data_IF_626402911535
#
_entry.id   IF_626402911535
#
_cell.length_a   1.000
_cell.length_b   1.000
_cell.length_c   1.000
_cell.angle_alpha   90.00
_cell.angle_beta   90.00
_cell.angle_gamma   90.00
#
_symmetry.space_group_name_H-M   'P 1'
#
loop_
_entity.id
_entity.type
_entity.pdbx_description
1 polymer ?
#
# COMPACT_ATOMS: atom_id res chain seq x y z
N UNK A 1 25.78 -16.29 -12.95
CA UNK A 1 24.95 -16.76 -11.68
C UNK A 1 23.65 -16.08 -11.74
N UNK A 2 22.41 -16.76 -11.95
CA UNK A 2 21.49 -16.63 -11.65
C UNK A 2 20.95 -16.34 -10.17
N UNK A 3 20.12 -15.21 -10.24
CA UNK A 3 19.87 -14.82 -8.54
C UNK A 3 18.48 -14.76 -8.80
N UNK A 4 17.60 -14.98 -7.86
CA UNK A 4 15.96 -15.30 -7.74
C UNK A 4 15.93 -14.65 -6.28
N UNK A 5 14.95 -13.44 -6.05
CA UNK A 5 14.13 -13.13 -4.85
C UNK A 5 13.25 -13.62 -4.60
N UNK A 6 12.79 -14.13 -3.57
CA UNK A 6 11.54 -14.76 -3.07
C UNK A 6 11.24 -14.10 -1.71
N UNK A 7 10.10 -14.27 -1.06
CA UNK A 7 9.76 -13.54 -0.25
C UNK A 7 8.34 -13.87 0.41
N UNK A 8 8.40 -13.73 1.66
CA UNK A 8 7.10 -14.21 2.35
C UNK A 8 6.67 -12.86 3.22
N UNK A 9 5.80 -12.55 3.27
CA UNK A 9 4.83 -11.48 4.15
C UNK A 9 3.57 -11.75 5.12
N UNK A 10 3.86 -10.93 6.61
CA UNK A 10 2.60 -11.21 7.22
C UNK A 10 2.34 -10.00 7.76
N UNK A 11 1.22 -9.90 7.93
CA UNK A 11 0.47 -9.21 8.33
C UNK A 11 -0.27 -9.23 10.11
N UNK A 12 0.27 -10.40 10.13
CA UNK A 12 -0.51 -10.85 11.36
C UNK A 12 0.41 -10.26 12.60
N UNK A 13 0.04 -9.45 13.71
CA UNK A 13 0.56 -8.96 15.27
C UNK A 13 0.87 -10.19 16.37
N UNK A 14 2.41 -10.54 15.91
CA UNK A 14 3.03 -11.73 16.74
C UNK A 14 4.01 -12.26 16.48
N UNK A 15 4.51 -12.90 17.43
CA UNK A 15 5.74 -13.85 17.37
C UNK A 15 5.36 -14.40 15.93
N UNK A 16 5.98 -14.27 14.92
CA UNK A 16 6.31 -15.45 13.61
C UNK A 16 7.44 -15.97 13.42
N UNK A 17 7.67 -17.23 12.98
CA UNK A 17 8.57 -17.30 12.46
C UNK A 17 8.77 -17.43 10.82
N UNK A 18 9.24 -16.41 10.68
CA UNK A 18 9.16 -15.80 8.98
C UNK A 18 10.02 -17.03 7.93
N UNK A 19 11.22 -17.34 8.50
CA UNK A 19 12.13 -17.91 8.08
C UNK A 19 11.65 -19.75 8.14
N UNK A 20 10.95 -20.09 8.81
CA UNK A 20 9.93 -20.98 8.89
C UNK A 20 9.51 -21.32 7.81
N UNK A 21 8.30 -20.11 7.88
CA UNK A 21 7.12 -20.01 6.78
C UNK A 21 8.28 -19.77 5.11
N UNK A 22 8.97 -19.11 5.14
CA UNK A 22 9.78 -18.91 3.68
C UNK A 22 10.30 -20.58 3.42
N UNK A 23 10.67 -21.16 4.00
CA UNK A 23 11.47 -22.45 3.85
C UNK A 23 10.28 -23.64 3.16
N UNK A 24 8.80 -23.64 4.16
CA UNK A 24 7.84 -24.23 3.89
C UNK A 24 7.57 -23.60 2.55
N UNK A 25 7.34 -22.48 2.05
CA UNK A 25 7.10 -22.15 0.63
C UNK A 25 7.54 -22.56 -0.58
N UNK A 26 9.20 -22.26 -0.09
CA UNK A 26 10.17 -22.82 -1.00
C UNK A 26 9.89 -24.11 -1.49
N UNK A 27 9.78 -24.95 -0.34
CA UNK A 27 9.26 -26.59 -0.64
C UNK A 27 8.14 -26.92 -1.40
N UNK A 28 7.30 -25.68 -1.44
CA UNK A 28 6.01 -25.73 -2.04
C UNK A 28 6.42 -25.51 -3.21
N UNK A 29 6.96 -24.88 -3.70
CA UNK A 29 6.31 -24.34 -4.74
C UNK A 29 7.97 -24.99 -5.64
N UNK A 30 8.79 -26.15 -5.31
CA UNK A 30 9.67 -27.16 -5.70
C UNK A 30 11.27 -26.09 -6.33
N UNK A 31 11.27 -24.89 -5.11
CA UNK A 31 12.86 -24.14 -5.15
C UNK A 31 13.84 -24.87 -4.26
N UNK A 32 14.99 -24.66 -4.58
CA UNK A 32 16.04 -25.68 -4.16
C UNK A 32 17.21 -25.14 -4.40
N UNK A 33 17.54 -23.49 -3.65
CA UNK A 33 18.47 -22.47 -3.97
C UNK A 33 19.74 -23.15 -2.81
N UNK A 34 21.05 -22.98 -3.98
CA UNK A 34 22.27 -24.08 -3.45
C UNK A 34 23.11 -22.76 -2.69
N UNK A 35 22.48 -21.46 -2.60
CA UNK A 35 23.06 -20.53 -1.30
C UNK A 35 21.96 -19.47 -1.14
N UNK A 36 21.65 -19.12 0.16
CA UNK A 36 20.51 -18.55 0.12
C UNK A 36 21.34 -16.95 1.30
N UNK A 37 20.67 -15.83 0.58
CA UNK A 37 20.87 -14.55 1.79
C UNK A 37 19.37 -14.06 1.97
N UNK A 38 19.37 -13.88 3.63
CA UNK A 38 18.41 -13.38 4.13
C UNK A 38 18.05 -12.61 4.86
N UNK A 39 17.08 -11.17 4.47
CA UNK A 39 16.80 -9.84 5.05
C UNK A 39 15.37 -9.66 5.25
N UNK A 40 14.92 -9.02 6.39
CA UNK A 40 13.89 -9.15 7.00
C UNK A 40 13.57 -7.63 7.48
N UNK A 41 12.54 -7.02 6.92
CA UNK A 41 12.50 -5.20 7.28
C UNK A 41 10.68 -5.61 7.50
N UNK A 42 10.13 -4.13 8.10
CA UNK A 42 9.13 -4.04 8.39
C UNK A 42 9.22 -2.80 7.76
N UNK A 43 8.00 -3.01 6.66
CA UNK A 43 6.85 -2.32 5.56
C UNK A 43 6.31 -1.50 6.42
N UNK A 44 6.58 0.03 6.22
CA UNK A 44 5.64 1.23 7.18
C UNK A 44 4.53 1.36 6.08
N UNK A 45 3.40 0.56 6.52
CA UNK A 45 1.68 0.99 5.96
C UNK A 45 1.07 2.10 6.20
N UNK A 46 1.46 2.44 7.28
CA UNK A 46 0.38 3.15 7.94
C UNK A 46 1.12 4.98 7.95
N UNK A 47 1.11 6.24 7.40
CA UNK A 47 1.70 7.19 7.94
C UNK A 47 1.82 7.60 9.36
N UNK A 48 3.37 7.65 9.60
CA UNK A 48 3.66 8.76 10.89
C UNK A 48 2.90 9.32 11.58
N UNK A 49 2.74 9.19 12.61
CA UNK A 49 1.58 9.95 13.38
C UNK A 49 2.45 11.41 13.66
N UNK A 50 1.80 12.50 13.48
CA UNK A 50 2.40 14.06 13.51
C UNK A 50 2.13 14.50 12.01
N UNK A 51 2.75 15.33 11.88
CA UNK A 51 3.30 16.49 10.81
C UNK A 51 4.27 15.59 10.03
N UNK A 52 3.79 15.03 8.92
CA UNK A 52 4.87 14.58 7.54
C UNK A 52 5.91 16.06 7.11
N UNK A 53 5.63 17.51 7.47
CA UNK A 53 6.40 18.23 7.00
C UNK A 53 6.14 19.40 8.07
N UNK A 54 7.20 19.96 8.87
CA UNK A 54 7.48 20.52 9.63
C UNK A 54 8.62 21.55 9.09
N UNK A 55 8.76 22.72 9.29
CA UNK A 55 9.83 23.91 9.13
C UNK A 55 10.37 22.97 7.49
N UNK A 56 11.86 22.65 7.62
CA UNK A 56 12.57 22.59 6.67
C UNK A 56 12.75 20.97 6.24
N UNK A 57 12.12 19.96 7.01
CA UNK A 57 11.94 18.72 6.59
C UNK A 57 10.69 18.26 6.28
N UNK A 58 10.80 17.83 5.60
CA UNK A 58 9.69 16.37 4.80
C UNK A 58 10.02 15.22 4.55
N UNK A 59 8.94 14.46 5.25
CA UNK A 59 9.06 13.05 4.88
C UNK A 59 8.70 12.65 3.44
N UNK A 60 9.24 11.42 3.42
CA UNK A 60 8.74 10.92 1.81
C UNK A 60 9.06 9.45 2.05
N UNK A 61 8.52 8.48 1.34
CA UNK A 61 8.22 7.51 1.31
C UNK A 61 8.32 6.26 2.31
N UNK A 62 9.24 5.53 2.49
CA UNK A 62 8.91 4.75 4.45
C UNK A 62 9.32 5.48 5.52
N UNK A 63 9.80 6.76 5.29
CA UNK A 63 9.92 8.03 6.60
C UNK A 63 8.90 8.36 7.03
N UNK A 64 7.65 8.57 5.41
CA UNK A 64 6.53 9.11 5.98
C UNK A 64 5.66 7.66 6.36
N UNK A 65 6.10 6.45 6.53
CA UNK A 65 4.91 5.42 6.16
C UNK A 65 3.73 5.48 4.82
N UNK A 66 4.40 5.67 3.76
CA UNK A 66 3.88 5.69 2.76
C UNK A 66 3.32 4.42 2.13
N UNK A 67 4.35 2.83 2.34
CA UNK A 67 3.86 2.07 1.62
C UNK A 67 2.24 1.07 1.54
N UNK A 68 2.29 0.62 0.49
CA UNK A 68 1.00 0.29 -0.19
C UNK A 68 0.18 -0.73 1.07
N UNK A 69 -0.85 -0.21 1.61
CA UNK A 69 -1.34 -1.63 2.73
C UNK A 69 -1.54 -3.20 2.30
N UNK A 70 -1.96 -2.83 1.11
CA UNK A 70 -2.53 -4.30 0.60
C UNK A 70 -1.71 -4.71 -0.35
N UNK A 71 -0.55 -4.13 -1.21
CA UNK A 71 0.37 -4.81 -1.68
C UNK A 71 1.48 -5.10 -1.33
N UNK A 72 1.70 -4.30 -0.49
CA UNK A 72 2.94 -3.77 0.58
C UNK A 72 4.38 -3.35 -0.09
N UNK A 73 3.67 -2.64 -1.58
CA UNK A 73 4.52 -1.79 -2.49
C UNK A 73 5.09 -0.41 -1.89
N UNK A 74 6.47 -0.09 -1.56
CA UNK A 74 6.72 1.21 -1.10
C UNK A 74 7.58 2.06 -2.53
N UNK A 75 7.87 1.65 -3.52
CA UNK A 75 9.00 2.06 -4.43
C UNK A 75 8.41 3.06 -5.31
N UNK A 76 7.35 3.00 -5.90
CA UNK A 76 6.30 3.92 -6.27
C UNK A 76 5.82 4.92 -5.46
N UNK A 77 5.19 4.51 -4.13
CA UNK A 77 4.88 5.53 -3.38
C UNK A 77 5.93 6.89 -2.95
N UNK A 78 7.65 5.82 -2.74
CA UNK A 78 8.38 7.28 -2.43
C UNK A 78 9.02 7.93 -3.22
N UNK A 79 8.68 7.66 -4.56
CA UNK A 79 8.86 8.26 -5.90
C UNK A 79 8.54 9.61 -5.76
N UNK A 80 6.47 8.63 -6.05
CA UNK A 80 5.92 10.07 -5.91
C UNK A 80 5.40 11.32 -5.11
N UNK A 81 5.82 10.67 -3.93
CA UNK A 81 6.13 11.43 -2.69
C UNK A 81 7.27 12.39 -2.61
N UNK A 82 7.97 11.42 -2.88
CA UNK A 82 9.42 12.70 -3.34
C UNK A 82 9.26 13.40 -4.48
N UNK A 83 8.56 13.20 -5.46
CA UNK A 83 8.11 14.13 -6.65
C UNK A 83 7.14 15.67 -5.98
N UNK A 84 6.21 15.15 -4.88
CA UNK A 84 5.08 16.29 -4.65
C UNK A 84 6.48 16.93 -3.51
N UNK A 85 7.17 16.76 -2.92
CA UNK A 85 8.50 17.29 -2.16
C UNK A 85 9.35 18.45 -2.63
N UNK A 86 9.48 18.02 -3.77
CA UNK A 86 10.50 18.42 -5.11
C UNK A 86 9.15 19.60 -5.55
N UNK A 87 7.58 19.46 -5.67
CA UNK A 87 7.28 20.39 -6.36
C UNK A 87 6.82 21.63 -5.38
N UNK A 88 6.53 21.33 -3.74
CA UNK A 88 6.03 22.05 -2.86
C UNK A 88 7.29 23.09 -2.61
N UNK A 89 8.62 22.69 -2.92
CA UNK A 89 9.94 22.89 -2.88
C UNK A 89 10.68 24.16 -3.89
N UNK A 90 9.55 24.20 -5.39
CA UNK A 90 9.84 24.51 -6.33
C UNK A 90 9.19 25.78 -6.41
N UNK A 91 7.36 25.21 -6.19
CA UNK A 91 6.56 26.67 -5.98
C UNK A 91 6.86 27.92 -5.19
N UNK A 92 7.87 27.44 -3.64
CA UNK A 92 8.34 28.54 -2.78
C UNK A 92 9.62 28.95 -3.12
N UNK A 93 10.33 28.62 -4.32
CA UNK A 93 11.53 28.93 -4.83
C UNK A 93 11.34 30.52 -5.03
N UNK A 94 10.43 31.40 -6.16
CA UNK A 94 10.33 32.29 -6.65
C UNK A 94 10.20 33.67 -5.66
N UNK A 95 9.14 33.40 -4.64
CA UNK A 95 9.29 34.12 -3.28
C UNK A 95 10.14 33.85 -2.43
N UNK A 96 10.84 33.30 -2.07
CA UNK A 96 11.81 33.13 -1.05
C UNK A 96 11.36 31.84 0.08
N UNK A 97 11.83 30.34 -0.28
CA UNK A 97 10.88 29.40 0.46
C UNK A 97 10.86 29.37 1.92
N UNK A 98 9.77 30.05 2.07
CA UNK A 98 9.14 29.78 3.95
C UNK A 98 9.22 28.66 3.84
N UNK A 99 9.97 28.12 5.05
CA UNK A 99 9.78 26.66 4.66
C UNK A 99 8.40 26.55 5.98
N UNK A 100 7.53 27.74 6.49
CA UNK A 100 5.67 27.53 6.55
C UNK A 100 5.16 26.77 5.25
N UNK A 101 5.69 27.86 4.11
CA UNK A 101 4.77 27.61 3.05
C UNK A 101 4.98 26.61 2.28
N UNK A 102 6.61 26.00 1.76
CA UNK A 102 6.32 24.59 2.10
C UNK A 102 6.03 23.19 2.44
N UNK A 103 5.69 23.51 3.44
CA UNK A 103 5.22 22.91 4.75
C UNK A 103 3.54 22.46 4.07
N UNK A 104 3.41 23.82 3.97
CA UNK A 104 1.57 23.45 3.82
C UNK A 104 1.40 22.92 2.59
N UNK A 105 2.36 23.50 1.27
CA UNK A 105 1.84 23.17 0.11
C UNK A 105 2.14 21.75 -0.19
N UNK A 106 3.23 21.08 0.65
CA UNK A 106 3.72 19.74 0.69
C UNK A 106 2.17 18.83 1.30
N UNK A 107 1.92 18.98 2.53
CA UNK A 107 0.70 18.24 3.08
C UNK A 107 -0.40 18.75 2.46
N UNK A 108 -0.64 19.82 1.61
CA UNK A 108 -2.30 20.13 0.43
C UNK A 108 -1.79 19.07 -0.36
N UNK A 109 -0.39 19.16 -0.93
CA UNK A 109 -0.15 17.92 -2.61
C UNK A 109 -0.26 16.64 -1.98
N UNK A 110 0.50 16.07 -0.59
CA UNK A 110 0.14 14.76 -0.11
C UNK A 110 -1.10 14.41 0.00
N UNK A 111 -2.04 14.79 0.37
CA UNK A 111 -3.77 14.40 0.62
C UNK A 111 -4.68 13.66 0.10
N UNK A 112 -4.28 13.59 -1.19
CA UNK A 112 -5.14 12.88 -1.95
C UNK A 112 -4.35 11.48 -1.66
N UNK A 113 -2.99 11.35 -2.02
CA UNK A 113 -2.45 10.22 -2.14
C UNK A 113 -2.99 9.55 -0.38
N UNK A 114 -2.85 10.62 1.16
CA UNK A 114 -3.11 9.60 2.63
C UNK A 114 -4.39 9.64 2.70
N UNK A 115 -5.25 10.53 2.01
CA UNK A 115 -6.76 9.90 1.31
C UNK A 115 -7.04 8.64 0.93
N UNK A 116 -6.29 7.97 -0.02
CA UNK A 116 -6.60 6.72 -0.87
C UNK A 116 -5.66 5.75 -0.44
N UNK A 117 -4.61 5.99 0.73
CA UNK A 117 -3.91 5.23 1.31
C UNK A 117 -4.83 4.62 2.64
N UNK A 118 -5.93 5.46 3.05
CA UNK A 118 -6.80 5.64 4.12
C UNK A 118 -7.85 4.29 3.85
N UNK A 119 -8.48 4.24 2.54
CA UNK A 119 -9.20 3.50 1.85
C UNK A 119 -8.58 1.52 1.88
N UNK A 120 -7.03 2.16 1.21
CA UNK A 120 -6.43 0.91 1.25
C UNK A 120 -6.08 -0.09 2.36
N UNK A 121 -5.68 1.08 3.49
CA UNK A 121 -5.84 0.53 4.83
C UNK A 121 -7.37 -0.71 5.55
N UNK A 122 -8.57 0.26 5.01
CA UNK A 122 -9.52 -0.28 5.40
C UNK A 122 -9.68 -1.69 4.61
N UNK A 123 -9.50 -1.73 3.08
CA UNK A 123 -9.48 -3.17 2.26
C UNK A 123 -8.12 -4.07 2.62
N UNK A 124 -7.21 -3.81 3.27
CA UNK A 124 -5.93 -4.55 3.46
C UNK A 124 -6.83 -5.41 5.13
N UNK A 125 -7.03 -4.62 6.09
CA UNK A 125 -7.69 -5.34 6.68
C UNK A 125 -9.33 -5.82 7.05
N UNK A 126 -9.98 -6.20 5.70
CA UNK A 126 -10.77 -6.93 5.21
C UNK A 126 -9.64 -8.48 4.67
N UNK A 127 -9.29 -7.90 4.05
CA UNK A 127 -8.61 -9.06 3.26
C UNK A 127 -7.59 -10.11 4.22
N UNK A 128 -6.85 -8.77 4.83
CA UNK A 128 -5.87 -10.03 6.01
C UNK A 128 -6.46 -10.40 7.49
N UNK A 129 -7.33 -9.52 8.18
CA UNK A 129 -7.80 -9.88 9.55
C UNK A 129 -8.82 -10.96 9.43
N UNK A 130 -9.93 -10.55 7.89
CA UNK A 130 -11.42 -11.25 8.28
C UNK A 130 -11.03 -12.32 7.23
N UNK A 131 -10.27 -14.01 7.28
CA UNK A 131 -10.48 -14.70 6.34
C UNK A 131 -12.09 -15.16 6.23
N UNK A 132 -13.31 -15.43 7.15
CA UNK A 132 -14.51 -15.32 6.23
C UNK A 132 -15.31 -14.31 5.01
N UNK A 133 -14.65 -12.93 5.45
CA UNK A 133 -15.45 -12.46 4.72
C UNK A 133 -14.13 -12.54 3.18
N UNK A 134 -13.20 -12.77 3.64
CA UNK A 134 -12.21 -12.57 2.27
C UNK A 134 -12.80 -14.02 1.39
N UNK A 135 -13.29 -14.98 1.71
CA UNK A 135 -13.61 -16.05 1.03
C UNK A 135 -14.86 -15.78 1.10
N UNK A 136 -15.63 -14.59 1.13
CA UNK A 136 -17.14 -14.73 0.79
C UNK A 136 -17.02 -13.77 -0.70
N UNK A 137 -16.05 -12.64 -0.04
CA UNK A 137 -15.92 -11.68 -1.26
C UNK A 137 -15.66 -12.19 -2.32
N UNK A 138 -14.49 -13.40 -2.43
CA UNK A 138 -13.25 -13.70 -3.33
C UNK A 138 -14.43 -14.63 -4.61
N UNK A 139 -15.48 -15.26 -3.56
CA UNK A 139 -15.97 -16.25 -4.44
C UNK A 139 -17.13 -15.69 -4.66
N UNK A 140 -17.76 -13.78 -4.80
CA UNK A 140 -18.51 -13.18 -5.06
C UNK A 140 -17.93 -12.23 -6.63
N UNK A 141 -16.73 -11.64 -6.18
CA UNK A 141 -16.40 -10.39 -7.13
C UNK A 141 -14.71 -10.88 -7.63
N UNK A 142 -14.26 -11.99 -7.19
CA UNK A 142 -13.11 -12.32 -7.11
C UNK A 142 -12.01 -11.73 -8.31
N UNK A 143 -12.16 -11.80 -9.39
CA UNK A 143 -11.82 -12.00 -10.85
C UNK A 143 -11.80 -10.17 -10.78
N UNK A 144 -13.01 -9.38 -10.61
CA UNK A 144 -12.72 -8.16 -10.36
C UNK A 144 -12.59 -7.34 -9.30
N UNK A 145 -11.82 -7.52 -8.38
CA UNK A 145 -11.03 -7.05 -7.48
C UNK A 145 -9.76 -7.63 -7.54
N UNK A 146 -8.92 -8.64 -8.17
CA UNK A 146 -7.90 -8.64 -8.72
C UNK A 146 -7.87 -7.50 -9.75
N UNK A 147 -8.57 -7.89 -10.62
CA UNK A 147 -8.19 -6.56 -11.82
C UNK A 147 -8.49 -5.11 -10.80
N UNK A 148 -9.15 -4.64 -10.46
CA UNK A 148 -8.97 -3.36 -9.49
C UNK A 148 -7.67 -3.57 -8.95
N UNK A 149 -7.14 -4.18 -8.36
CA UNK A 149 -6.14 -4.27 -7.38
C UNK A 149 -4.61 -4.05 -8.38
N UNK A 150 -4.81 -4.89 -9.51
CA UNK A 150 -3.68 -4.69 -10.29
C UNK A 150 -3.95 -3.53 -11.05
N UNK A 151 -4.91 -3.10 -11.41
CA UNK A 151 -4.95 -1.16 -11.88
C UNK A 151 -4.48 -0.03 -11.22
N UNK A 152 -4.78 -0.52 -9.48
CA UNK A 152 -4.03 0.29 -8.67
C UNK A 152 -2.75 0.03 -8.64
N UNK A 153 -1.90 -1.03 -8.64
CA UNK A 153 -0.71 -1.29 -8.85
C UNK A 153 -0.06 -0.57 -9.98
N UNK A 154 -0.65 -0.77 -11.09
CA UNK A 154 -0.37 -0.37 -12.09
C UNK A 154 -0.03 1.66 -12.01
N UNK A 155 -0.88 1.96 -11.31
CA UNK A 155 -0.92 3.32 -11.04
C UNK A 155 -2.08 4.22 -12.29
N UNK A 156 -3.34 2.33 -12.72
CA UNK A 156 -4.28 3.28 -13.68
C UNK A 156 -4.80 3.77 -12.76
N UNK A 157 -5.11 3.28 -11.64
CA UNK A 157 -6.40 3.66 -10.77
C UNK A 157 -6.39 3.62 -9.47
N UNK A 158 -6.79 4.43 -8.29
CA UNK A 158 -6.52 5.02 -7.16
C UNK A 158 -8.15 4.24 -5.89
N UNK A 159 -7.23 3.80 -5.16
CA UNK A 159 -8.54 2.72 -3.99
C UNK A 159 -10.17 3.24 -4.00
N UNK A 160 -9.74 4.65 -3.55
CA UNK A 160 -11.05 5.48 -3.75
C UNK A 160 -12.21 5.59 -5.00
N UNK A 161 -11.22 5.53 -6.16
CA UNK A 161 -11.94 5.40 -7.24
C UNK A 161 -12.32 3.98 -7.98
N UNK A 162 -11.97 3.12 -7.15
CA UNK A 162 -12.14 1.37 -7.43
C UNK A 162 -13.67 1.20 -6.90
N UNK A 163 -13.81 2.32 -5.18
CA UNK A 163 -15.24 2.10 -4.50
C UNK A 163 -16.23 1.75 -5.16
N UNK A 164 -16.90 2.43 -6.28
CA UNK A 164 -17.95 2.65 -7.35
C UNK A 164 -18.07 1.32 -8.29
N UNK A 165 -17.23 1.25 -8.68
CA UNK A 165 -16.98 -0.56 -9.30
C UNK A 165 -16.81 -1.48 -8.61
N UNK A 166 -16.65 -1.80 -7.55
CA UNK A 166 -16.86 -2.68 -6.78
C UNK A 166 -18.00 -3.07 -6.26
N UNK A 167 -18.61 -1.84 -5.56
CA UNK A 167 -20.04 -1.72 -5.58
C UNK A 167 -21.21 -1.95 -6.01
N UNK A 168 -20.96 -1.42 -7.81
CA UNK A 168 -21.96 -2.30 -8.48
C UNK A 168 -21.44 -3.59 -9.17
N UNK A 169 -20.73 -4.36 -8.37
CA UNK A 169 -20.13 -5.84 -8.77
C UNK A 169 -20.78 -6.58 -8.19
N UNK A 170 -21.16 -6.21 -6.50
CA UNK A 170 -22.26 -7.37 -5.92
C UNK A 170 -23.25 -7.30 -6.50
N UNK A 171 -23.80 -8.69 -6.39
CA UNK A 171 -25.28 -8.85 -6.56
C UNK A 171 -26.11 -8.13 -5.44
N UNK A 172 -27.04 -7.53 -6.72
CA UNK A 172 -28.29 -6.62 -5.67
C UNK A 172 -29.35 -8.07 -5.52
N UNK A 173 -29.53 -7.84 -4.09
CA UNK A 173 -30.32 -8.85 -3.32
C UNK A 173 -31.98 -8.60 -3.93
N UNK A 174 -31.83 -9.38 -4.50
CA UNK A 174 -33.88 -9.71 -5.38
C UNK A 174 -34.51 -9.67 -3.66
N UNK A 175 -35.59 -8.51 -3.01
CA UNK A 175 -36.85 -8.73 -2.03
C UNK A 175 -37.20 -9.83 -2.81
N UNK A 176 -37.79 -11.05 -2.89
CA UNK A 176 -38.62 -11.58 -2.64
C UNK A 176 -39.56 -11.13 -1.90
N UNK A 177 -40.90 -10.14 -2.47
CA UNK A 177 -41.93 -10.33 -1.50
C UNK A 177 -43.10 -11.76 -1.60
N UNK A 178 -43.08 -12.22 -0.50
CA UNK A 178 -44.22 -13.21 -0.35
C UNK A 178 -45.44 -12.53 -0.21
#
# INVERSE_FOLDING_TARGET
AAHLSVGVLTAHRGAINLHRHLEEYLRGIGLFPRSTQRHGFVIPVRPRAGLLARGRVLLTGDAAGLADPVTAEGISRAAQSGRLAAEAIHRAWETGPDPRQVSAAYAALLQPMLADLRVGRWLARLLYDHPRARAWIFRQIGQRLVDAITEVFLGARTYRGSLTGLALAFPRRVKTRS
#
